data_IF_384998895165
#
_entry.id   IF_384998895165
#
_cell.length_a   1.000
_cell.length_b   1.000
_cell.length_c   1.000
_cell.angle_alpha   90.00
_cell.angle_beta   90.00
_cell.angle_gamma   90.00
#
_symmetry.space_group_name_H-M   'P 1'
#
loop_
_entity.id
_entity.type
_entity.pdbx_description
1 polymer ?
#
# COMPACT_ATOMS: atom_id res chain seq x y z
N UNK A 1 0.26 3.91 8.02
CA UNK A 1 -0.04 4.92 9.33
C UNK A 1 -0.77 6.40 9.02
N UNK A 2 -0.93 6.53 9.86
CA UNK A 2 -1.65 8.17 10.13
C UNK A 2 -0.83 8.94 11.02
N UNK A 3 -0.94 10.14 10.54
CA UNK A 3 -0.83 11.86 11.36
C UNK A 3 -1.42 11.54 12.46
N UNK A 4 -1.81 12.32 13.52
CA UNK A 4 -2.19 13.09 14.55
C UNK A 4 -3.19 13.71 14.15
N UNK A 5 -3.51 14.28 13.01
CA UNK A 5 -4.74 14.66 12.14
C UNK A 5 -5.79 13.58 11.50
N UNK A 6 -4.76 12.81 11.05
CA UNK A 6 -5.80 11.50 10.68
C UNK A 6 -5.23 11.53 8.90
N UNK A 7 -4.63 11.79 8.52
CA UNK A 7 -3.76 12.13 7.53
C UNK A 7 -2.46 10.50 7.08
N UNK A 8 -2.95 10.59 6.00
CA UNK A 8 -1.90 9.52 5.70
C UNK A 8 -0.36 9.44 5.40
N UNK A 9 0.24 9.36 6.70
CA UNK A 9 2.24 9.65 6.26
C UNK A 9 2.37 8.04 5.78
N UNK A 10 1.99 7.04 5.55
CA UNK A 10 2.40 5.81 4.83
C UNK A 10 1.51 4.42 4.93
N UNK A 11 1.79 3.88 3.84
CA UNK A 11 0.90 3.12 2.92
C UNK A 11 1.77 1.81 2.81
N UNK A 12 1.33 0.43 3.26
CA UNK A 12 2.49 -0.56 2.73
C UNK A 12 1.43 -1.92 3.08
N UNK A 13 2.01 -2.70 2.32
CA UNK A 13 1.12 -4.59 2.93
C UNK A 13 2.17 -5.10 4.35
N UNK A 14 1.43 -6.07 5.19
CA UNK A 14 2.15 -6.41 6.09
C UNK A 14 1.89 -7.60 5.74
N UNK A 15 2.78 -8.78 6.15
CA UNK A 15 2.81 -10.14 6.17
C UNK A 15 3.70 -10.55 7.14
N UNK A 16 3.48 -11.59 8.54
CA UNK A 16 3.31 -11.82 9.48
C UNK A 16 4.25 -13.35 9.13
N UNK A 17 5.32 -13.83 9.38
CA UNK A 17 5.83 -15.14 9.15
C UNK A 17 5.70 -15.74 10.97
N UNK A 18 5.09 -15.36 11.32
CA UNK A 18 5.78 -15.53 12.81
C UNK A 18 6.92 -15.33 13.53
N UNK A 19 7.77 -15.06 13.03
CA UNK A 19 9.12 -14.54 13.23
C UNK A 19 9.67 -13.30 12.75
N UNK A 20 8.96 -12.85 11.87
CA UNK A 20 9.02 -11.25 11.05
C UNK A 20 8.17 -10.80 10.17
N UNK A 21 7.66 -9.80 10.59
CA UNK A 21 7.05 -9.35 9.64
C UNK A 21 7.72 -8.29 8.76
N UNK A 22 7.29 -8.23 7.46
CA UNK A 22 7.63 -7.46 6.10
C UNK A 22 6.60 -6.60 6.37
N UNK A 23 7.22 -5.32 5.76
CA UNK A 23 6.44 -4.35 4.93
C UNK A 23 6.60 -3.82 3.73
N UNK A 24 5.85 -4.26 3.01
CA UNK A 24 5.96 -3.72 1.31
C UNK A 24 5.54 -2.48 1.06
N UNK A 25 5.78 -1.94 0.58
CA UNK A 25 6.07 -0.56 0.01
C UNK A 25 6.81 0.31 -0.82
N UNK A 26 6.16 1.41 -1.70
CA UNK A 26 6.86 2.14 -2.70
C UNK A 26 7.73 2.31 -2.36
N UNK A 27 8.85 2.80 -3.37
CA UNK A 27 9.87 3.34 -3.34
C UNK A 27 10.16 4.90 -2.75
N UNK A 28 11.11 5.03 -2.19
CA UNK A 28 11.33 6.28 -1.29
C UNK A 28 10.83 6.52 0.05
N UNK A 29 10.11 5.45 0.77
CA UNK A 29 8.98 5.57 1.76
C UNK A 29 9.99 4.88 3.05
N UNK A 30 11.16 3.88 2.79
CA UNK A 30 11.27 2.95 3.51
C UNK A 30 12.60 3.50 4.66
N UNK A 31 13.18 4.57 4.58
CA UNK A 31 14.44 5.24 4.96
C UNK A 31 13.21 5.98 6.43
N UNK A 32 12.54 6.70 5.94
CA UNK A 32 11.63 7.42 6.95
C UNK A 32 10.80 6.37 7.83
N UNK A 33 10.37 5.58 7.40
CA UNK A 33 10.10 4.23 7.91
C UNK A 33 10.48 3.55 8.73
N UNK A 34 11.29 3.43 9.10
CA UNK A 34 12.38 2.79 9.44
C UNK A 34 12.72 3.60 10.69
N UNK A 35 12.95 4.95 10.10
CA UNK A 35 13.51 5.88 11.61
C UNK A 35 12.00 6.14 12.21
N UNK A 36 10.60 6.40 11.73
CA UNK A 36 9.49 6.61 12.55
C UNK A 36 9.19 5.20 13.48
N UNK A 37 9.32 4.32 12.41
CA UNK A 37 9.12 2.36 13.12
C UNK A 37 10.65 2.29 14.41
N UNK A 38 11.20 2.71 14.41
CA UNK A 38 12.77 2.64 15.45
C UNK A 38 12.61 3.65 16.39
N UNK A 39 12.12 4.79 16.59
CA UNK A 39 11.13 5.75 17.52
C UNK A 39 10.15 4.92 18.21
N UNK A 40 8.94 4.70 17.35
CA UNK A 40 7.92 4.04 18.03
C UNK A 40 8.03 3.11 18.69
N UNK A 41 9.09 2.17 18.36
CA UNK A 41 9.89 0.84 19.13
C UNK A 41 9.83 0.87 20.50
N UNK A 42 10.34 2.02 20.72
CA UNK A 42 10.39 1.92 22.36
C UNK A 42 11.81 1.31 23.41
N UNK A 43 10.70 0.27 24.13
CA UNK A 43 11.66 -0.97 24.92
C UNK A 43 11.37 -2.29 24.33
N UNK A 44 10.69 -2.13 22.73
CA UNK A 44 10.23 -2.96 22.34
C UNK A 44 11.31 -3.99 21.60
N UNK A 45 11.88 -5.20 21.86
CA UNK A 45 12.89 -5.99 21.74
C UNK A 45 12.87 -6.31 19.74
N UNK A 46 12.65 -4.97 19.22
CA UNK A 46 12.25 -5.30 17.50
C UNK A 46 13.46 -4.54 16.97
N UNK A 47 14.23 -5.77 15.68
CA UNK A 47 15.19 -4.62 14.89
C UNK A 47 14.61 -4.24 13.92
N UNK A 48 14.39 -3.41 13.07
CA UNK A 48 13.90 -2.80 11.79
C UNK A 48 14.56 -2.21 10.65
N UNK A 49 14.67 -2.94 9.81
CA UNK A 49 15.97 -2.79 8.34
C UNK A 49 15.28 -2.88 7.25
N UNK A 50 16.14 -2.05 6.13
CA UNK A 50 15.95 -2.57 4.86
C UNK A 50 16.45 -3.56 4.35
N UNK A 51 15.08 -4.32 3.97
CA UNK A 51 15.42 -5.75 3.46
C UNK A 51 15.31 -5.55 1.62
N UNK A 52 15.45 -4.48 0.93
CA UNK A 52 15.33 -4.46 -0.22
C UNK A 52 16.07 -5.22 -1.52
N UNK A 53 17.33 -5.43 -1.03
CA UNK A 53 18.20 -6.19 -1.75
C UNK A 53 18.23 -7.27 -1.50
N UNK A 54 17.18 -7.51 -0.86
CA UNK A 54 17.02 -9.51 -0.49
C UNK A 54 15.61 -10.09 -1.06
N UNK A 55 15.12 -9.03 -1.02
CA UNK A 55 13.32 -9.82 -1.60
C UNK A 55 13.25 -8.52 -2.79
N UNK A 56 12.02 -9.42 -3.42
CA UNK A 56 11.24 -8.93 -4.66
C UNK A 56 9.86 -8.72 -4.51
N UNK A 57 9.06 -7.55 -4.32
CA UNK A 57 7.48 -8.19 -4.83
C UNK A 57 7.23 -8.30 -6.32
N UNK A 58 6.43 -9.87 -6.03
CA UNK A 58 5.99 -10.17 -7.54
C UNK A 58 4.79 -10.11 -7.36
N UNK A 59 3.87 -9.56 -8.53
CA UNK A 59 2.65 -10.62 -9.00
C UNK A 59 2.60 -11.62 -9.70
N UNK A 60 2.04 -12.67 -8.94
CA UNK A 60 1.82 -14.07 -10.11
C UNK A 60 0.32 -14.68 -9.79
N UNK A 61 -0.02 -14.70 -10.64
CA UNK A 61 -1.13 -16.29 -10.89
C UNK A 61 -0.77 -17.45 -9.56
N UNK A 62 -1.88 -17.67 -8.59
CA UNK A 62 -1.92 -18.54 -7.70
C UNK A 62 -0.71 -18.44 -7.28
N UNK A 63 0.21 -17.27 -6.63
CA UNK A 63 1.20 -17.23 -5.79
C UNK A 63 0.21 -17.37 -4.63
N UNK A 64 0.38 -18.10 -3.44
CA UNK A 64 0.02 -18.02 -1.84
C UNK A 64 0.52 -16.85 -2.06
N UNK A 65 -0.41 -15.67 -1.95
CA UNK A 65 0.16 -14.65 -1.01
C UNK A 65 -0.12 -14.53 0.43
N UNK A 66 0.59 -14.67 1.51
CA UNK A 66 0.93 -14.85 2.72
C UNK A 66 1.09 -13.15 2.88
N UNK A 67 0.97 -12.61 2.09
CA UNK A 67 1.14 -10.90 2.00
C UNK A 67 -0.29 -10.16 1.61
N UNK A 68 -1.45 -11.03 2.23
CA UNK A 68 -3.13 -10.01 2.45
C UNK A 68 -3.59 -9.26 1.19
N UNK A 69 -2.41 -9.87 -0.13
CA UNK A 69 -3.02 -9.10 -1.09
C UNK A 69 -2.72 -10.20 -2.37
N UNK A 70 -2.56 -9.48 -3.73
CA UNK A 70 -2.14 -10.44 -5.09
C UNK A 70 -0.34 -10.54 -5.42
N UNK A 71 0.32 -10.50 -3.99
CA UNK A 71 2.06 -9.91 -4.28
C UNK A 71 2.48 -11.29 -3.42
N UNK A 72 3.54 -11.62 -4.06
CA UNK A 72 4.67 -12.80 -3.36
C UNK A 72 5.70 -12.41 -3.15
N UNK A 73 5.89 -12.34 -1.23
CA UNK A 73 7.81 -12.05 -1.65
C UNK A 73 9.00 -12.91 -1.86
N UNK A 74 9.57 -12.66 -2.99
CA UNK A 74 10.54 -13.54 -3.10
C UNK A 74 11.69 -13.36 -2.65
N UNK A 75 12.78 -14.32 -2.80
CA UNK A 75 14.29 -14.00 -2.21
C UNK A 75 14.51 -13.65 -4.11
N UNK A 76 15.52 -12.51 -4.07
CA UNK A 76 15.75 -12.27 -5.28
C UNK A 76 16.92 -12.86 -6.17
N UNK A 77 17.78 -13.91 -5.43
CA UNK A 77 18.56 -14.99 -6.37
C UNK A 77 17.02 -16.15 -7.16
N UNK A 78 16.00 -16.13 -6.66
CA UNK A 78 14.81 -16.65 -6.87
C UNK A 78 13.94 -16.04 -8.06
N UNK A 79 14.39 -14.97 -8.27
CA UNK A 79 13.25 -14.54 -9.30
C UNK A 79 13.33 -14.44 -10.76
N UNK A 80 14.71 -15.35 -11.10
CA UNK A 80 14.52 -15.54 -12.79
C UNK A 80 14.03 -17.11 -12.72
N UNK A 81 14.41 -18.01 -11.49
CA UNK A 81 13.65 -19.19 -11.86
C UNK A 81 12.20 -19.26 -11.79
N UNK A 82 11.81 -17.94 -10.87
CA UNK A 82 10.19 -18.21 -10.23
C UNK A 82 9.68 -17.57 -12.04
N UNK A 83 10.35 -16.51 -12.71
CA UNK A 83 9.64 -16.25 -13.71
C UNK A 83 9.93 -17.10 -14.93
N UNK A 84 10.50 -18.00 -14.91
CA UNK A 84 10.38 -18.82 -16.24
C UNK A 84 9.47 -19.97 -15.74
N UNK A 85 9.39 -20.34 -14.33
CA UNK A 85 7.95 -20.95 -14.04
C UNK A 85 6.94 -20.54 -14.45
N UNK A 86 6.50 -18.91 -13.89
CA UNK A 86 5.44 -18.68 -14.04
C UNK A 86 5.20 -18.22 -15.70
N UNK A 87 6.20 -18.28 -16.53
CA UNK A 87 6.44 -18.02 -17.92
C UNK A 87 5.70 -18.73 -18.77
N UNK A 88 5.49 -20.11 -18.41
CA UNK A 88 4.61 -21.02 -19.16
C UNK A 88 3.19 -20.69 -18.64
N UNK A 89 2.89 -20.00 -18.01
CA UNK A 89 1.08 -20.04 -17.42
C UNK A 89 0.63 -18.59 -17.42
N UNK A 90 1.65 -17.96 -17.45
CA UNK A 90 1.14 -16.29 -17.91
C UNK A 90 2.55 -15.50 -18.56
N UNK A 91 1.92 -14.27 -19.11
CA UNK A 91 2.87 -13.25 -19.67
C UNK A 91 3.76 -12.47 -18.35
N UNK A 92 4.45 -12.37 -18.90
CA UNK A 92 5.54 -11.46 -17.72
C UNK A 92 5.01 -9.99 -18.44
N UNK A 93 4.63 -9.13 -17.32
CA UNK A 93 4.75 -7.74 -18.00
C UNK A 93 5.60 -6.95 -16.85
N UNK A 94 5.58 -5.65 -17.29
CA UNK A 94 6.33 -4.31 -16.33
C UNK A 94 5.17 -3.73 -15.30
N UNK A 95 5.64 -2.96 -14.20
CA UNK A 95 5.11 -2.22 -13.41
C UNK A 95 4.20 -1.62 -14.01
N UNK A 96 3.91 -0.77 -15.21
CA UNK A 96 2.87 -0.12 -16.14
C UNK A 96 1.70 -1.00 -16.16
N UNK A 97 1.82 -1.96 -16.33
CA UNK A 97 0.36 -3.18 -16.20
C UNK A 97 -0.03 -3.10 -15.13
N UNK A 98 0.76 -3.25 -14.21
CA UNK A 98 0.51 -3.80 -12.64
C UNK A 98 -0.63 -2.15 -12.15
N UNK A 99 0.32 -1.23 -12.59
CA UNK A 99 -0.34 0.44 -12.59
C UNK A 99 -2.16 0.42 -12.83
N UNK A 100 -2.02 0.00 -14.65
CA UNK A 100 -3.19 0.14 -15.18
C UNK A 100 -4.32 -0.63 -14.47
N UNK A 101 -3.95 -1.74 -13.57
CA UNK A 101 -4.83 -2.89 -13.15
C UNK A 101 -5.36 -2.30 -11.55
N UNK A 102 -3.94 -1.65 -11.15
CA UNK A 102 -5.04 -1.25 -9.89
C UNK A 102 -5.43 0.23 -9.82
N UNK A 103 -5.41 0.69 -10.73
CA UNK A 103 -6.26 1.76 -11.26
C UNK A 103 -7.72 1.48 -11.67
N UNK A 104 -7.85 0.04 -12.57
CA UNK A 104 -9.12 -0.25 -12.79
C UNK A 104 -9.68 -0.88 -11.81
N UNK A 105 -9.16 -1.17 -10.60
CA UNK A 105 -9.35 -1.98 -9.46
C UNK A 105 -9.70 -0.74 -7.91
N UNK A 106 -9.57 0.85 -8.95
CA UNK A 106 -10.07 1.36 -7.34
C UNK A 106 -8.38 1.55 -6.39
N UNK A 107 -7.89 0.70 -6.31
CA UNK A 107 -6.57 1.22 -5.54
C UNK A 107 -5.66 1.97 -5.53
N UNK A 108 -5.78 3.04 -4.54
CA UNK A 108 -5.02 4.04 -4.01
C UNK A 108 -4.01 3.60 -4.06
N UNK A 109 -2.94 4.73 -4.40
CA UNK A 109 -1.05 4.62 -4.13
C UNK A 109 -0.62 5.60 -3.13
N UNK A 110 -0.54 5.91 -2.39
CA UNK A 110 0.47 6.85 -1.93
C UNK A 110 1.02 8.11 -2.99
N UNK A 111 1.17 9.00 -2.92
CA UNK A 111 2.12 10.06 -3.33
C UNK A 111 1.30 10.16 -4.90
N UNK A 112 0.59 9.43 -5.38
CA UNK A 112 -0.05 8.85 -6.69
C UNK A 112 -1.74 9.85 -6.61
N UNK A 113 -2.46 8.73 -5.78
CA UNK A 113 -3.96 9.67 -5.78
C UNK A 113 -3.80 10.01 -4.20
N UNK A 114 -3.06 10.32 -3.39
CA UNK A 114 -2.88 10.85 -2.11
C UNK A 114 -2.09 12.23 -1.93
N UNK A 115 -2.75 13.18 -1.33
CA UNK A 115 -1.49 14.13 -1.27
C UNK A 115 -1.66 14.63 0.27
N UNK A 116 -0.93 15.65 0.85
CA UNK A 116 -0.63 15.21 2.24
C UNK A 116 -1.55 15.77 3.35
N UNK A 117 -2.88 15.66 2.61
CA UNK A 117 -4.22 16.11 3.48
C UNK A 117 -5.27 15.01 3.47
N UNK A 118 -4.68 13.89 2.62
CA UNK A 118 -6.03 12.86 2.17
C UNK A 118 -5.79 12.15 3.72
N UNK A 119 -7.37 11.36 4.01
CA UNK A 119 -7.48 10.78 4.69
C UNK A 119 -8.03 9.08 4.35
N UNK A 120 -8.04 7.94 5.18
CA UNK A 120 -8.67 6.92 4.63
C UNK A 120 -10.00 6.87 4.30
N UNK A 121 -10.73 7.73 4.47
CA UNK A 121 -11.95 7.63 4.27
C UNK A 121 -12.73 7.91 2.95
N UNK A 122 -11.59 9.01 3.00
CA UNK A 122 -11.69 9.64 1.31
C UNK A 122 -11.20 8.76 0.19
N UNK A 123 -10.29 7.82 0.45
CA UNK A 123 -9.68 6.54 -0.53
C UNK A 123 -10.17 5.48 -0.60
N UNK A 124 -11.31 5.36 0.10
CA UNK A 124 -12.26 3.76 0.14
C UNK A 124 -11.49 2.71 0.58
N UNK A 125 -10.32 3.29 1.40
CA UNK A 125 -9.09 1.83 2.00
C UNK A 125 -9.62 1.54 4.00
N UNK A 126 -10.67 2.04 4.74
CA UNK A 126 -11.24 2.13 5.23
C UNK A 126 -11.54 0.66 6.07
N UNK A 127 -12.19 -0.22 4.77
CA UNK A 127 -12.99 -1.91 5.05
C UNK A 127 -11.53 -2.79 5.33
N UNK A 128 -10.01 -2.55 4.75
CA UNK A 128 -8.92 -3.10 4.52
C UNK A 128 -7.51 -2.54 5.47
N UNK A 129 -7.61 -1.10 5.58
CA UNK A 129 -6.91 -0.44 6.09
C UNK A 129 -6.82 -0.05 7.84
N UNK A 130 -8.30 -0.29 8.16
CA UNK A 130 -8.37 0.68 9.17
C UNK A 130 -9.15 -0.20 10.55
N UNK A 131 -8.88 -0.89 11.21
CA UNK A 131 -10.04 -1.62 12.48
C UNK A 131 -10.66 -0.96 13.55
N UNK A 132 -11.61 -0.71 12.88
CA UNK A 132 -12.60 0.58 13.60
C UNK A 132 -13.30 0.00 15.45
N UNK A 133 -12.74 -1.10 15.94
CA UNK A 133 -13.30 -1.63 17.08
C UNK A 133 -12.09 -2.06 17.74
N UNK A 134 -10.69 -1.41 17.59
CA UNK A 134 -9.49 -1.98 18.11
C UNK A 134 -9.18 -0.29 19.14
N UNK A 135 -8.40 -1.02 20.07
CA UNK A 135 -8.16 0.86 21.13
C UNK A 135 -7.29 1.82 20.18
N UNK A 136 -6.94 2.93 20.60
CA UNK A 136 -6.52 3.80 20.58
C UNK A 136 -5.31 3.97 19.30
N UNK A 137 -5.45 4.48 17.92
CA UNK A 137 -4.38 4.58 17.33
C UNK A 137 -3.90 6.52 17.36
N UNK A 138 -2.97 7.16 16.70
CA UNK A 138 -2.93 7.99 15.55
C UNK A 138 -3.82 8.46 14.98
N UNK A 139 -4.30 9.74 14.84
CA UNK A 139 -5.38 10.07 13.74
C UNK A 139 -7.19 9.77 13.94
N UNK A 140 -7.36 8.49 14.97
CA UNK A 140 -8.79 8.10 15.30
C UNK A 140 -9.41 8.98 15.36
N UNK A 141 -9.40 9.81 15.77
CA UNK A 141 -10.93 11.10 16.32
C UNK A 141 -11.14 11.65 14.68
N UNK A 142 -10.34 11.80 13.65
CA UNK A 142 -10.33 12.38 12.66
C UNK A 142 -11.21 11.39 11.56
N UNK A 143 -10.80 9.72 12.22
CA UNK A 143 -10.83 8.76 11.03
C UNK A 143 -12.39 8.18 11.46
N UNK A 144 -12.59 7.97 13.19
CA UNK A 144 -13.80 7.81 13.46
C UNK A 144 -14.82 8.93 13.60
N UNK A 145 -14.81 10.19 13.66
CA UNK A 145 -15.76 11.55 13.62
C UNK A 145 -16.28 11.15 11.94
N UNK A 146 -15.60 11.28 10.52
CA UNK A 146 -15.83 11.17 10.15
C UNK A 146 -16.59 9.73 9.47
N UNK A 147 -16.03 8.77 9.77
CA UNK A 147 -16.82 7.44 9.82
C UNK A 147 -18.19 7.32 10.31
N UNK A 148 -18.35 8.24 11.57
CA UNK A 148 -19.99 8.69 11.78
C UNK A 148 -20.85 9.13 11.21
N UNK A 149 -19.95 10.34 10.86
CA UNK A 149 -20.87 11.40 9.91
C UNK A 149 -21.61 11.20 8.42
N UNK A 150 -20.36 9.98 7.78
CA UNK A 150 -20.96 9.36 6.84
C UNK A 150 -20.28 10.14 5.13
N UNK A 151 -19.65 11.06 5.58
CA UNK A 151 -19.74 12.36 4.76
C UNK A 151 -18.01 12.84 4.64
N UNK A 152 -17.14 12.00 4.34
CA UNK A 152 -15.77 12.83 3.66
C UNK A 152 -15.96 13.83 3.04
N UNK A 153 -15.01 14.65 3.59
CA UNK A 153 -14.38 15.67 2.48
C UNK A 153 -14.37 15.79 1.10
N UNK A 154 -13.97 14.53 0.69
CA UNK A 154 -13.43 14.50 -1.02
C UNK A 154 -13.94 12.97 -0.80
N UNK A 155 -13.90 12.74 -1.85
CA UNK A 155 -13.69 11.02 -2.69
C UNK A 155 -12.84 10.90 -3.93
N UNK A 156 -12.02 9.99 -3.47
CA UNK A 156 -11.91 9.22 -4.83
C UNK A 156 -12.49 9.13 -6.01
N UNK A 157 -12.51 9.02 -7.35
CA UNK A 157 -13.52 8.77 -8.43
C UNK A 157 -11.91 8.41 -9.40
N UNK A 158 -12.67 7.37 -10.10
CA UNK A 158 -12.20 7.28 -11.41
C UNK A 158 -13.02 8.17 -12.47
N UNK A 159 -12.02 8.75 -13.33
CA UNK A 159 -12.33 9.07 -14.59
C UNK A 159 -12.01 8.23 -15.55
N UNK A 160 -12.85 8.16 -16.69
CA UNK A 160 -13.30 7.22 -17.85
C UNK A 160 -12.75 8.07 -19.27
N UNK A 161 -11.42 8.25 -20.07
CA UNK A 161 -10.67 9.27 -21.09
C UNK A 161 -11.32 8.48 -21.95
N UNK A 162 -11.51 9.19 -22.90
CA UNK A 162 -11.49 8.67 -24.29
C UNK A 162 -10.58 8.51 -25.39
N UNK A 163 -9.65 8.95 -24.70
CA UNK A 163 -8.10 9.23 -25.59
C UNK A 163 -8.01 10.45 -26.72
N UNK A 164 -8.92 11.47 -26.54
CA UNK A 164 -8.25 12.39 -27.10
C UNK A 164 -7.22 13.01 -26.41
N UNK A 165 -6.50 13.78 -27.42
CA UNK A 165 -5.22 14.52 -27.01
C UNK A 165 -6.00 15.78 -26.63
N UNK A 166 -7.28 15.98 -25.96
CA UNK A 166 -7.47 17.47 -25.14
C UNK A 166 -7.20 17.40 -23.65
N UNK A 167 -6.39 18.43 -22.97
CA UNK A 167 -5.60 18.36 -22.29
C UNK A 167 -7.02 18.19 -20.70
N UNK A 168 -5.72 17.41 -19.80
CA UNK A 168 -7.11 17.30 -18.26
C UNK A 168 -7.66 18.74 -18.40
N UNK A 169 -8.95 18.58 -17.39
CA UNK A 169 -9.35 19.56 -16.78
C UNK A 169 -8.43 20.25 -15.97
N UNK A 170 -8.22 21.41 -15.65
CA UNK A 170 -7.45 21.95 -14.52
C UNK A 170 -8.49 21.86 -13.56
N UNK A 171 -7.61 21.90 -12.40
CA UNK A 171 -8.58 21.74 -11.32
C UNK A 171 -8.23 23.30 -10.73
#
# INVERSE_FOLDING_TARGET
ILDPQGHVEYQFNLVDDGSTTFLTLDPGYAETLIAYLTKMKFMLKVDVRDATSEFAVLRAPGAATDIGGPYALVPRAEVAQMAQTFGAVATQVGTWALDAERVAAGRPRIAFETDHKSIPNELGVLNGAVHMNKGCYRGQETVAKIFNLGNPPRRLVMLHLDGSDVGFPAT
#
